data_IF_131347927479
#
_entry.id   IF_131347927479
#
_cell.length_a   1.000
_cell.length_b   1.000
_cell.length_c   1.000
_cell.angle_alpha   90.00
_cell.angle_beta   90.00
_cell.angle_gamma   90.00
#
_symmetry.space_group_name_H-M   'P 1'
#
loop_
_entity.id
_entity.type
_entity.pdbx_description
1 polymer ?
#
# COMPACT_ATOMS: atom_id res chain seq x y z
N UNK A 1 0.20 7.34 16.47
CA UNK A 1 0.02 6.95 14.86
C UNK A 1 -0.60 5.57 14.04
N UNK A 2 -0.72 5.03 14.98
CA UNK A 2 -1.19 3.47 14.23
C UNK A 2 -2.42 3.66 13.54
N UNK A 3 -3.49 4.70 14.04
CA UNK A 3 -4.45 4.27 13.49
C UNK A 3 -4.20 5.39 12.02
N UNK A 4 -3.67 6.13 11.81
CA UNK A 4 -2.98 7.04 10.31
C UNK A 4 -1.96 5.54 9.84
N UNK A 5 -1.79 5.10 10.13
CA UNK A 5 -0.85 3.94 9.41
C UNK A 5 -1.49 2.82 8.82
N UNK A 6 -2.79 2.40 9.71
CA UNK A 6 -3.86 1.64 9.31
C UNK A 6 -4.64 1.55 8.42
N UNK A 7 -4.89 3.13 8.19
CA UNK A 7 -5.86 4.31 7.58
C UNK A 7 -5.01 4.10 5.86
N UNK A 8 -3.58 4.60 5.80
CA UNK A 8 -3.19 4.50 4.60
C UNK A 8 -2.56 3.14 4.06
N UNK A 9 -2.25 2.32 4.71
CA UNK A 9 -1.93 0.61 4.56
C UNK A 9 -3.54 0.30 3.81
N UNK A 10 -4.57 0.62 4.39
CA UNK A 10 -5.70 0.14 4.20
C UNK A 10 -6.30 0.49 2.63
N UNK A 11 -5.96 2.06 2.79
CA UNK A 11 -5.75 2.69 1.24
C UNK A 11 -5.59 2.30 0.42
N UNK A 12 -4.21 2.06 0.62
CA UNK A 12 -2.86 1.76 -0.52
C UNK A 12 -3.98 0.17 -0.99
N UNK A 13 -3.99 -0.47 0.03
CA UNK A 13 -4.78 -2.07 -0.64
C UNK A 13 -6.28 -1.65 -1.41
N UNK A 14 -6.89 -0.51 -0.91
CA UNK A 14 -7.76 -0.72 -1.87
C UNK A 14 -7.56 0.08 -3.25
N UNK A 15 -6.71 0.88 -3.12
CA UNK A 15 -6.74 1.39 -4.59
C UNK A 15 -5.54 0.72 -5.46
N UNK A 16 -4.75 -0.46 -4.75
CA UNK A 16 -4.06 -2.06 -5.56
C UNK A 16 -5.10 -2.51 -6.21
N UNK A 17 -6.55 -2.70 -5.53
CA UNK A 17 -7.61 -3.76 -5.85
C UNK A 17 -8.15 -2.48 -7.06
N UNK A 18 -8.70 -1.83 -7.01
CA UNK A 18 -9.90 -0.87 -7.80
C UNK A 18 -9.43 -0.60 -8.35
N UNK A 19 -7.71 -0.45 -9.03
CA UNK A 19 -6.74 0.19 -9.68
C UNK A 19 -7.19 1.39 -10.25
N UNK A 20 -7.93 2.51 -9.29
CA UNK A 20 -8.58 3.85 -9.67
C UNK A 20 -7.71 4.63 -10.59
N UNK A 21 -8.01 5.44 -11.55
CA UNK A 21 -6.80 5.69 -12.61
C UNK A 21 -5.98 7.21 -12.12
N UNK A 22 -6.43 7.36 -11.21
CA UNK A 22 -5.89 8.45 -10.81
C UNK A 22 -4.64 8.32 -9.66
N UNK A 23 -4.62 6.44 -9.31
CA UNK A 23 -3.25 6.33 -8.62
C UNK A 23 -2.61 4.93 -9.01
N UNK A 24 -3.32 4.52 -10.77
CA UNK A 24 -2.28 3.68 -11.45
C UNK A 24 -1.91 4.39 -12.48
N UNK A 25 -2.37 5.53 -13.05
CA UNK A 25 -1.59 6.99 -13.82
C UNK A 25 -0.66 7.93 -13.51
N UNK A 26 -0.57 7.74 -12.40
CA UNK A 26 0.85 8.16 -11.65
C UNK A 26 2.31 8.04 -12.50
N UNK A 27 2.89 8.77 -12.56
CA UNK A 27 4.38 8.55 -13.46
C UNK A 27 5.20 7.42 -12.69
N UNK A 28 4.59 7.44 -11.65
CA UNK A 28 5.63 6.39 -11.02
C UNK A 28 5.16 4.53 -11.01
N UNK A 29 3.69 4.94 -11.18
CA UNK A 29 3.20 3.74 -11.68
C UNK A 29 3.45 3.28 -12.57
N UNK A 30 2.95 3.93 -13.70
CA UNK A 30 2.94 3.79 -15.09
C UNK A 30 4.52 3.79 -15.56
N UNK A 31 5.17 3.80 -14.97
CA UNK A 31 7.20 3.75 -14.98
C UNK A 31 7.10 2.40 -14.65
N UNK A 32 6.99 1.57 -13.35
CA UNK A 32 6.77 0.09 -12.46
C UNK A 32 6.32 -0.58 -13.52
N UNK A 33 5.07 -0.21 -13.76
CA UNK A 33 4.12 -1.27 -14.94
C UNK A 33 4.91 -1.06 -15.88
N UNK A 34 5.65 -0.58 -17.26
CA UNK A 34 6.46 -0.47 -17.80
C UNK A 34 7.56 -1.47 -17.88
N UNK A 35 8.10 -1.33 -16.62
CA UNK A 35 9.44 -1.82 -16.12
C UNK A 35 9.46 -3.38 -15.77
N UNK A 36 8.09 -3.93 -15.20
CA UNK A 36 8.01 -5.53 -14.95
C UNK A 36 6.61 -5.80 -14.98
N UNK A 37 5.76 -5.06 -15.71
CA UNK A 37 4.38 -5.57 -16.10
C UNK A 37 3.58 -5.19 -15.11
N UNK A 38 1.75 -5.30 -15.34
CA UNK A 38 0.72 -4.98 -14.75
C UNK A 38 0.63 -5.99 -13.63
N UNK A 39 0.92 -7.53 -13.68
CA UNK A 39 0.61 -8.23 -12.25
C UNK A 39 1.50 -8.12 -11.59
N UNK A 40 2.78 -7.89 -11.67
CA UNK A 40 4.00 -7.57 -10.66
C UNK A 40 4.21 -6.34 -10.25
N UNK A 41 3.77 -5.41 -10.50
CA UNK A 41 3.37 -4.12 -10.06
C UNK A 41 2.41 -4.22 -9.49
N UNK A 42 1.24 -4.65 -9.74
CA UNK A 42 -0.13 -5.28 -8.65
C UNK A 42 0.50 -5.85 -7.50
N UNK A 43 1.02 -7.24 -7.58
CA UNK A 43 2.03 -7.43 -6.57
C UNK A 43 2.56 -6.82 -5.27
N UNK A 44 3.49 -6.59 -5.96
CA UNK A 44 4.09 -5.17 -5.43
C UNK A 44 3.48 -4.41 -4.74
N UNK A 45 2.52 -3.77 -4.72
CA UNK A 45 2.20 -2.51 -4.51
C UNK A 45 0.82 -3.43 -3.06
N UNK A 46 0.31 -4.75 -3.05
CA UNK A 46 -0.18 -5.81 -2.23
C UNK A 46 0.53 -5.67 -1.21
N UNK A 47 1.60 -5.91 -1.27
CA UNK A 47 2.86 -6.37 -0.64
C UNK A 47 2.95 -5.09 0.60
N UNK A 48 3.52 -4.14 -0.18
CA UNK A 48 3.45 -2.88 0.67
C UNK A 48 2.40 -2.20 1.30
N UNK A 49 0.97 -2.19 1.15
CA UNK A 49 0.15 -2.22 1.58
C UNK A 49 -0.18 -3.25 2.72
N UNK A 50 -0.16 -4.22 2.39
CA UNK A 50 -0.33 -4.84 3.25
C UNK A 50 1.01 -5.38 4.91
N UNK A 51 2.20 -4.94 4.12
CA UNK A 51 3.27 -4.58 5.54
C UNK A 51 2.89 -3.66 6.18
N UNK A 52 2.26 -2.29 5.42
CA UNK A 52 1.48 -0.55 6.45
C UNK A 52 0.78 -1.24 6.94
N UNK A 53 -0.45 -2.24 6.58
CA UNK A 53 -1.68 -2.48 7.35
C UNK A 53 -1.25 -3.42 8.62
N UNK A 54 0.08 -4.10 8.65
CA UNK A 54 -0.23 -4.94 9.56
C UNK A 54 1.38 -4.34 10.50
N UNK A 55 1.98 -3.00 10.10
CA UNK A 55 2.22 -2.18 10.77
C UNK A 55 1.53 -1.26 11.74
N UNK A 56 0.83 -0.98 10.96
CA UNK A 56 -0.42 -0.37 11.69
C UNK A 56 -1.62 -0.92 13.25
N UNK A 57 -1.60 -2.31 12.24
CA UNK A 57 -2.22 -3.14 13.71
C UNK A 57 -1.23 -3.24 14.80
N UNK A 58 0.30 -3.91 14.47
CA UNK A 58 0.39 -3.84 16.04
C UNK A 58 1.18 -2.33 16.63
N UNK A 59 1.10 -1.48 15.51
CA UNK A 59 1.64 -0.11 16.66
C UNK A 59 -0.24 -0.16 17.49
N UNK A 60 -1.67 -0.23 17.61
CA UNK A 60 -2.49 -0.19 17.79
C UNK A 60 -2.83 -1.25 18.65
N UNK A 61 -2.20 -2.63 18.44
CA UNK A 61 -1.78 -3.41 19.67
C UNK A 61 -0.70 -3.15 20.80
N UNK A 62 -0.32 -2.17 20.79
CA UNK A 62 0.94 -1.87 21.47
C UNK A 62 2.23 -2.67 21.24
N UNK A 63 1.90 -3.90 20.54
CA UNK A 63 3.35 -4.62 19.95
C UNK A 63 4.76 -3.47 19.71
N UNK A 64 4.69 -2.81 19.38
CA UNK A 64 5.54 -1.66 18.49
C UNK A 64 4.92 -0.51 18.35
N UNK A 65 6.21 0.37 19.51
CA UNK A 65 5.69 1.79 19.49
C UNK A 65 6.54 2.72 18.37
N UNK A 66 6.36 2.95 17.30
CA UNK A 66 6.17 4.17 16.25
C UNK A 66 6.09 5.68 16.67
N UNK A 67 7.25 5.79 17.47
CA UNK A 67 6.92 7.52 17.73
C UNK A 67 7.14 8.35 16.82
#
# INVERSE_FOLDING_TARGET
MGFIILAAGLFALICTVIKPSFYWESRKAKRMRKLMGDGITTVIYLVIGSAITVAGLLEIFGVINLK
#
